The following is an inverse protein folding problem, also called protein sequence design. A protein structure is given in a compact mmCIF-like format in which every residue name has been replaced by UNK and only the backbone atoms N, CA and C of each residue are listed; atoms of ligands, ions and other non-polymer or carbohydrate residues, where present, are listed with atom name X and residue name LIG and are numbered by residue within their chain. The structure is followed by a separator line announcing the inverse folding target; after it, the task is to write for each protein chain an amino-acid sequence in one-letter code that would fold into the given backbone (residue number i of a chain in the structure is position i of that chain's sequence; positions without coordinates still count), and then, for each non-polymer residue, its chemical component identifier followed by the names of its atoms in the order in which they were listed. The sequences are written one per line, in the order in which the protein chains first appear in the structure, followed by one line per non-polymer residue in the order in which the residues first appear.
data_IF_980707697351
#
_entry.id   IF_980707697351
#
_cell.length_a   1.000
_cell.length_b   1.000
_cell.length_c   1.000
_cell.angle_alpha   90.00
_cell.angle_beta   90.00
_cell.angle_gamma   90.00
#
_symmetry.space_group_name_H-M   'P 1'
#
loop_
_entity.id
_entity.type
_entity.pdbx_description
1 polymer ?
#
# COMPACT_ATOMS: atom_id res chain seq x y z
N UNK A 1 7.63 -6.45 76.24
CA UNK A 1 6.67 -7.54 75.69
C UNK A 1 7.03 -7.94 73.92
N UNK A 2 7.99 -9.28 74.19
CA UNK A 2 7.64 -9.88 73.05
C UNK A 2 8.06 -9.42 71.84
N UNK A 3 9.67 -8.68 71.25
CA UNK A 3 10.31 -9.06 70.15
C UNK A 3 11.07 -10.10 69.84
N UNK A 4 10.10 -10.69 69.23
CA UNK A 4 11.03 -11.91 68.33
C UNK A 4 9.41 -12.83 67.73
N UNK A 5 8.79 -12.14 66.64
CA UNK A 5 8.40 -13.22 65.40
C UNK A 5 9.21 -14.01 65.39
N UNK A 6 8.70 -15.36 65.45
CA UNK A 6 9.41 -16.42 65.66
C UNK A 6 9.58 -17.06 64.07
N UNK A 7 11.33 -17.50 64.50
CA UNK A 7 12.08 -17.30 63.07
C UNK A 7 10.98 -18.04 61.85
N UNK A 8 10.00 -18.95 62.09
CA UNK A 8 9.41 -19.97 61.88
C UNK A 8 8.60 -18.87 60.96
N UNK A 9 7.87 -18.19 61.43
CA UNK A 9 6.73 -17.20 60.90
C UNK A 9 7.32 -15.69 59.92
N UNK A 10 8.41 -15.54 60.05
CA UNK A 10 9.37 -14.61 59.32
C UNK A 10 9.78 -15.51 57.92
N UNK A 11 10.08 -16.15 57.75
CA UNK A 11 10.26 -17.78 57.00
C UNK A 11 8.85 -17.63 55.72
N UNK A 12 7.80 -18.25 56.87
CA UNK A 12 6.69 -18.33 56.14
C UNK A 12 6.68 -16.90 55.37
N UNK A 13 6.51 -15.69 55.82
CA UNK A 13 5.89 -14.28 55.45
C UNK A 13 6.52 -14.19 54.44
N UNK A 14 8.31 -14.21 54.18
CA UNK A 14 9.00 -14.00 53.13
C UNK A 14 8.74 -14.70 52.29
N UNK A 15 8.73 -16.08 52.11
CA UNK A 15 7.83 -17.16 51.51
C UNK A 15 6.91 -16.50 50.72
N UNK A 16 5.75 -16.35 51.53
CA UNK A 16 4.56 -15.51 50.89
C UNK A 16 4.84 -14.29 49.87
N UNK A 17 5.30 -13.50 50.89
CA UNK A 17 5.86 -12.47 49.95
C UNK A 17 6.67 -12.57 48.33
N UNK A 18 7.59 -13.54 48.38
CA UNK A 18 8.45 -13.67 47.11
C UNK A 18 7.35 -14.27 45.98
N UNK A 19 6.52 -15.07 46.29
CA UNK A 19 5.38 -15.57 45.68
C UNK A 19 4.45 -14.48 45.25
N UNK A 20 3.83 -13.89 46.04
CA UNK A 20 3.37 -12.81 45.59
C UNK A 20 3.85 -11.88 44.22
N UNK A 21 5.48 -11.34 45.02
CA UNK A 21 6.44 -11.14 44.13
C UNK A 21 6.37 -11.34 42.70
N UNK A 22 6.62 -12.98 42.58
CA UNK A 22 6.83 -14.08 41.23
C UNK A 22 5.33 -13.38 40.54
N UNK A 23 4.36 -13.68 41.13
CA UNK A 23 2.98 -13.26 40.38
C UNK A 23 2.91 -12.12 39.68
N UNK A 24 3.33 -11.19 40.65
CA UNK A 24 2.98 -9.64 39.83
C UNK A 24 3.97 -9.68 38.69
N UNK A 25 5.23 -9.75 39.21
CA UNK A 25 6.21 -9.94 37.94
C UNK A 25 6.03 -10.73 36.87
N UNK A 26 5.40 -12.06 37.01
CA UNK A 26 4.51 -12.68 35.79
C UNK A 26 3.46 -11.87 35.23
N UNK A 27 2.54 -11.44 35.91
CA UNK A 27 1.94 -10.44 35.54
C UNK A 27 2.21 -9.38 34.97
N UNK A 28 3.24 -8.62 35.39
CA UNK A 28 3.99 -7.25 34.26
C UNK A 28 4.49 -7.74 33.04
N UNK A 29 4.99 -9.09 32.94
CA UNK A 29 5.56 -9.90 31.91
C UNK A 29 5.11 -9.57 30.90
N UNK A 30 3.33 -10.37 31.15
CA UNK A 30 1.97 -10.91 30.18
C UNK A 30 1.69 -9.66 29.52
N UNK A 31 1.60 -8.70 30.55
CA UNK A 31 0.78 -7.17 29.99
C UNK A 31 2.28 -6.67 29.35
N UNK A 32 3.11 -6.50 29.57
CA UNK A 32 4.31 -5.95 28.56
C UNK A 32 4.24 -6.60 27.29
N UNK A 33 4.76 -7.79 27.35
CA UNK A 33 4.57 -8.66 26.05
C UNK A 33 2.81 -8.87 25.26
N UNK A 34 1.69 -8.45 26.07
CA UNK A 34 0.48 -8.33 25.07
C UNK A 34 0.63 -7.11 24.72
N UNK A 35 0.92 -5.94 25.55
CA UNK A 35 1.26 -4.59 25.17
C UNK A 35 2.06 -4.12 23.93
N UNK A 36 3.29 -4.98 23.73
CA UNK A 36 4.17 -5.30 22.86
C UNK A 36 3.51 -5.71 21.62
N UNK A 37 3.08 -6.76 21.78
CA UNK A 37 2.22 -7.41 20.72
C UNK A 37 0.65 -6.56 20.19
N UNK A 38 0.09 -5.78 21.12
CA UNK A 38 -0.70 -4.73 20.45
C UNK A 38 -0.21 -3.47 20.25
N UNK A 39 0.53 -2.70 20.79
CA UNK A 39 1.19 -1.68 19.77
C UNK A 39 1.95 -1.82 18.52
N UNK A 40 2.61 -3.22 18.19
CA UNK A 40 3.03 -3.26 16.72
C UNK A 40 1.60 -3.67 16.01
N UNK A 41 0.36 -4.03 16.63
CA UNK A 41 -0.59 -4.50 15.51
C UNK A 41 -1.27 -3.02 15.68
N UNK A 42 -1.18 -1.83 16.65
CA UNK A 42 -2.05 -0.40 16.37
C UNK A 42 -1.12 0.18 15.69
N UNK A 43 0.02 -0.14 15.35
CA UNK A 43 1.01 0.48 14.75
C UNK A 43 0.64 0.15 13.13
N UNK A 44 0.87 -0.62 13.00
CA UNK A 44 -0.27 -1.25 11.55
C UNK A 44 -0.63 -0.92 11.37
N UNK A 45 -1.78 -0.83 12.46
CA UNK A 45 -3.42 -0.45 11.91
C UNK A 45 -3.66 1.08 11.89
N UNK A 46 -2.36 2.07 12.91
CA UNK A 46 -2.33 3.47 12.81
C UNK A 46 -2.01 4.18 11.18
N UNK A 47 -1.69 3.08 10.32
CA UNK A 47 -1.36 3.41 8.93
C UNK A 47 -2.51 3.93 7.98
N UNK A 48 -3.49 4.75 9.16
CA UNK A 48 -4.50 5.59 8.00
C UNK A 48 -5.08 6.90 8.53
N UNK A 49 -4.42 7.60 10.21
CA UNK A 49 -4.96 8.59 10.43
C UNK A 49 -3.11 9.46 10.52
N UNK A 50 -2.39 8.92 10.56
CA UNK A 50 -0.72 9.77 11.16
C UNK A 50 0.23 9.45 9.85
N UNK A 51 -0.45 8.88 8.79
CA UNK A 51 0.64 9.00 7.63
C UNK A 51 1.41 9.90 7.25
N UNK A 52 2.67 10.41 8.25
CA UNK A 52 3.52 11.01 7.31
C UNK A 52 4.10 9.84 6.45
N UNK A 53 4.11 10.74 5.11
CA UNK A 53 4.63 10.04 3.87
C UNK A 53 6.20 10.82 4.05
N UNK A 54 7.40 9.24 4.36
CA UNK A 54 8.88 9.99 4.89
C UNK A 54 8.89 10.31 3.76
N UNK A 55 9.68 10.98 3.14
CA UNK A 55 10.51 11.41 1.93
C UNK A 55 10.93 10.65 0.81
N UNK A 56 10.22 10.33 0.12
CA UNK A 56 10.90 10.30 -1.25
C UNK A 56 10.59 11.76 -2.08
N UNK A 57 11.55 12.32 -3.30
CA UNK A 57 11.38 13.27 -3.49
C UNK A 57 10.16 14.28 -4.08
N UNK A 58 9.53 14.58 -3.55
CA UNK A 58 8.13 14.78 -3.35
C UNK A 58 7.59 16.23 -3.21
N UNK A 59 6.56 16.89 -4.26
CA UNK A 59 5.57 18.07 -3.82
C UNK A 59 4.91 17.40 -2.66
N UNK A 60 5.08 16.82 -0.91
CA UNK A 60 3.96 17.14 -0.48
C UNK A 60 2.98 18.21 -0.01
N UNK A 61 1.68 18.07 -0.26
CA UNK A 61 0.80 19.04 0.44
C UNK A 61 0.08 19.01 1.35
N UNK A 62 -0.14 19.43 2.39
CA UNK A 62 -0.64 19.35 3.88
C UNK A 62 -1.51 21.19 3.23
N UNK A 63 -2.52 21.04 2.61
CA UNK A 63 -2.83 22.27 2.79
C UNK A 63 -4.51 22.75 2.29
N UNK A 64 -4.83 23.48 2.60
CA UNK A 64 -6.23 24.12 2.50
C UNK A 64 -5.81 24.99 0.80
N UNK A 65 -4.84 25.19 0.51
CA UNK A 65 -4.84 25.80 -1.06
C UNK A 65 -2.95 25.66 -1.54
N UNK A 66 -3.12 25.22 -2.36
CA UNK A 66 -1.39 25.14 -3.18
C UNK A 66 -1.37 25.01 -4.45
N UNK A 67 -0.42 25.75 -4.59
CA UNK A 67 0.06 26.03 -6.32
C UNK A 67 1.28 25.53 -5.91
N UNK A 68 1.62 24.36 -6.81
CA UNK A 68 2.89 24.03 -7.29
C UNK A 68 2.75 23.97 -8.64
N UNK A 69 4.48 24.22 -9.05
CA UNK A 69 4.79 24.53 -10.09
C UNK A 69 5.97 23.41 -10.87
N UNK A 70 5.28 23.46 -11.56
CA UNK A 70 5.57 21.76 -12.22
C UNK A 70 6.28 22.15 -13.64
N UNK A 71 7.39 21.22 -14.44
CA UNK A 71 7.94 21.95 -15.80
C UNK A 71 6.91 21.65 -16.88
N UNK A 72 5.79 20.86 -16.25
CA UNK A 72 4.70 20.64 -17.76
C UNK A 72 3.19 21.89 -17.09
N UNK A 73 3.73 22.54 -16.09
CA UNK A 73 2.48 23.54 -15.70
C UNK A 73 2.28 23.50 -14.09
N UNK A 74 1.38 24.38 -13.74
CA UNK A 74 0.85 24.66 -12.20
C UNK A 74 -0.09 23.56 -12.44
N UNK A 75 -0.42 23.18 -11.52
CA UNK A 75 -1.20 22.22 -10.42
C UNK A 75 -1.29 23.08 -9.10
N UNK A 76 -2.78 23.16 -9.29
CA UNK A 76 -3.71 24.00 -8.16
C UNK A 76 -4.06 23.25 -7.26
N UNK A 77 -4.07 23.05 -5.87
CA UNK A 77 -5.52 22.13 -5.20
C UNK A 77 -6.12 22.98 -4.36
N UNK A 78 -7.50 23.52 -4.48
CA UNK A 78 -8.16 24.31 -3.87
C UNK A 78 -9.37 23.24 -2.48
N UNK A 79 -9.43 23.38 -1.66
CA UNK A 79 -9.96 22.52 -0.58
C UNK A 79 -11.23 23.40 -0.49
N UNK A 80 -12.46 22.82 -1.01
CA UNK A 80 -14.01 23.25 -0.63
C UNK A 80 -14.26 22.72 1.02
N UNK A 81 -14.02 22.07 1.47
CA UNK A 81 -13.84 21.49 2.81
C UNK A 81 -13.34 20.14 3.16
N UNK A 82 -13.44 19.76 4.64
CA UNK A 82 -13.30 18.71 4.96
C UNK A 82 -12.50 17.68 4.38
N UNK A 83 -13.50 17.18 2.72
CA UNK A 83 -13.23 16.04 2.82
C UNK A 83 -13.05 16.42 1.17
N UNK A 84 -13.57 17.49 0.42
CA UNK A 84 -13.88 17.71 -1.26
C UNK A 84 -12.89 18.86 -1.34
N UNK A 85 -12.18 18.65 -2.59
CA UNK A 85 -11.34 19.35 -2.92
C UNK A 85 -11.35 19.47 -4.04
N UNK A 86 -10.77 20.22 -5.20
CA UNK A 86 -10.50 20.59 -6.26
C UNK A 86 -8.97 20.94 -7.00
N UNK A 87 -9.00 19.77 -7.89
CA UNK A 87 -7.54 19.72 -8.68
C UNK A 87 -7.72 20.35 -9.70
N UNK A 88 -6.94 21.14 -10.17
CA UNK A 88 -6.66 22.14 -11.63
C UNK A 88 -5.04 21.93 -12.00
N UNK A 89 -5.26 21.56 -13.05
CA UNK A 89 -4.28 21.64 -14.30
C UNK A 89 -4.53 21.77 -15.49
N UNK A 90 -4.22 22.77 -15.70
CA UNK A 90 -4.28 23.76 -17.29
C UNK A 90 -6.19 23.77 -17.34
N UNK A 91 -6.79 23.10 -18.68
CA UNK A 91 -7.61 23.28 -18.76
C UNK A 91 -8.38 22.46 -17.94
N UNK A 92 -8.18 21.50 -17.00
CA UNK A 92 -8.91 19.99 -16.24
C UNK A 92 -9.00 20.61 -15.22
N UNK A 93 -9.80 20.37 -14.27
CA UNK A 93 -10.63 20.29 -13.21
C UNK A 93 -11.10 19.15 -12.70
N UNK A 94 -10.67 18.70 -11.80
CA UNK A 94 -11.07 17.34 -11.23
C UNK A 94 -11.43 17.49 -9.57
N UNK A 95 -12.78 17.19 -9.06
CA UNK A 95 -13.44 16.97 -7.78
C UNK A 95 -13.02 15.96 -7.41
N UNK A 96 -12.63 16.16 -6.32
CA UNK A 96 -12.02 14.69 -5.27
C UNK A 96 -12.51 14.58 -3.96
N UNK A 97 -13.03 13.61 -3.74
CA UNK A 97 -13.58 13.10 -2.26
C UNK A 97 -11.52 12.65 -1.84
N UNK A 98 -10.93 13.31 -0.81
CA UNK A 98 -9.60 12.60 -0.33
C UNK A 98 -9.13 13.18 1.10
N UNK A 99 -8.36 12.60 1.63
CA UNK A 99 -7.68 13.02 2.82
C UNK A 99 -6.88 14.19 2.54
N UNK A 100 -6.44 15.12 3.27
CA UNK A 100 -5.58 16.44 3.39
C UNK A 100 -4.55 16.51 2.88
N UNK A 101 -4.23 15.39 2.06
CA UNK A 101 -2.88 14.42 1.70
C UNK A 101 -2.97 14.28 0.33
N UNK A 102 -1.98 15.71 -0.62
CA UNK A 102 -1.66 15.26 -2.18
C UNK A 102 -0.65 15.22 -2.41
N UNK A 103 0.01 14.12 -3.09
CA UNK A 103 1.43 13.92 -4.05
C UNK A 103 1.39 14.23 -5.60
N UNK A 104 2.23 15.26 -5.55
CA UNK A 104 2.58 15.39 -7.01
C UNK A 104 3.70 15.23 -7.56
N UNK A 105 3.89 14.21 -8.98
CA UNK A 105 4.79 13.55 -9.21
C UNK A 105 4.46 13.90 -10.86
N UNK A 106 6.17 14.31 -11.32
CA UNK A 106 6.67 14.60 -12.57
C UNK A 106 7.62 13.32 -12.83
N UNK A 107 6.92 12.89 -14.16
CA UNK A 107 7.63 12.15 -15.23
C UNK A 107 8.03 11.98 -16.31
N UNK A 108 8.39 11.08 -17.01
CA UNK A 108 8.90 11.39 -18.54
C UNK A 108 8.27 12.53 -19.09
N UNK A 109 6.43 12.14 -19.58
CA UNK A 109 5.77 12.98 -20.55
C UNK A 109 4.79 12.95 -19.91
N UNK A 110 4.79 12.65 -18.29
CA UNK A 110 3.39 12.55 -17.68
C UNK A 110 3.73 13.45 -16.00
N UNK A 111 2.00 13.94 -16.06
CA UNK A 111 2.38 14.47 -14.42
C UNK A 111 1.86 13.02 -13.71
N UNK A 112 1.94 12.80 -12.36
CA UNK A 112 0.95 11.94 -11.15
C UNK A 112 0.33 12.43 -10.15
N UNK A 113 -0.40 12.57 -10.06
CA UNK A 113 -1.46 12.91 -8.74
C UNK A 113 -2.12 12.40 -7.94
N UNK A 114 -1.49 11.55 -6.61
CA UNK A 114 -1.64 10.53 -6.25
C UNK A 114 -2.17 11.08 -4.73
N UNK A 115 -3.50 10.92 -4.27
CA UNK A 115 -3.68 10.49 -2.88
C UNK A 115 -4.94 9.75 -1.94
N UNK A 116 -4.89 9.70 -0.66
CA UNK A 116 -5.59 8.87 -0.37
C UNK A 116 -7.36 8.95 -0.82
N UNK A 117 -7.95 8.09 -1.11
CA UNK A 117 -9.15 7.80 -1.41
C UNK A 117 -10.26 7.64 -0.46
N UNK A 118 -11.49 8.55 -0.63
CA UNK A 118 -12.62 7.52 0.50
C UNK A 118 -12.94 6.58 -0.46
N UNK A 119 -13.28 6.74 -1.98
CA UNK A 119 -14.09 5.30 -2.52
C UNK A 119 -13.56 3.87 -2.42
N UNK A 120 -12.19 3.75 -2.39
CA UNK A 120 -11.57 2.34 -2.50
C UNK A 120 -11.05 2.72 -1.32
N UNK A 121 -10.55 2.07 -0.11
CA UNK A 121 -9.55 1.95 1.02
C UNK A 121 -8.16 1.92 0.48
N UNK A 122 -7.33 2.99 -0.07
CA UNK A 122 -6.55 2.91 -0.80
C UNK A 122 -6.03 4.21 -1.74
N UNK A 123 -5.18 4.05 -2.95
CA UNK A 123 -4.72 5.43 -3.04
C UNK A 123 -4.84 5.49 -4.48
N UNK A 124 -5.89 6.83 -5.09
CA UNK A 124 -6.18 7.03 -6.27
C UNK A 124 -5.23 8.27 -6.41
N UNK A 125 -5.22 7.82 -7.92
CA UNK A 125 -3.90 8.34 -8.86
C UNK A 125 -4.75 8.72 -9.86
N UNK A 126 -4.29 10.10 -10.92
CA UNK A 126 -4.63 10.93 -11.62
C UNK A 126 -3.32 11.15 -12.94
N UNK A 127 -2.91 10.27 -13.70
CA UNK A 127 -2.01 10.16 -14.43
C UNK A 127 -2.51 11.38 -15.66
N UNK A 128 -1.75 12.29 -16.05
CA UNK A 128 -2.17 13.18 -16.90
C UNK A 128 -1.09 13.29 -17.68
N UNK A 129 -0.73 12.76 -18.95
CA UNK A 129 -0.09 12.74 -20.24
C UNK A 129 -0.09 14.27 -20.92
N UNK A 130 1.04 14.54 -20.99
CA UNK A 130 1.76 15.57 -22.13
C UNK A 130 0.65 16.22 -23.47
N UNK A 131 0.45 14.63 -23.81
CA UNK A 131 -0.72 14.80 -25.55
C UNK A 131 -2.10 15.26 -24.69
N UNK A 132 -2.19 15.24 -23.63
CA UNK A 132 -3.64 15.42 -22.85
C UNK A 132 -4.77 14.00 -22.66
N UNK A 133 -3.56 12.72 -22.60
CA UNK A 133 -4.25 11.64 -21.87
C UNK A 133 -4.99 11.72 -20.75
N UNK A 134 -5.51 10.89 -20.03
CA UNK A 134 -5.85 11.20 -18.37
C UNK A 134 -6.29 9.65 -17.94
N UNK A 135 -5.25 8.93 -17.38
CA UNK A 135 -5.99 7.70 -16.71
C UNK A 135 -6.37 8.25 -14.65
N UNK A 136 -7.42 7.68 -15.08
CA UNK A 136 -7.37 7.61 -13.65
C UNK A 136 -7.55 6.28 -12.69
N UNK A 137 -6.73 5.73 -11.66
CA UNK A 137 -6.33 4.36 -11.38
C UNK A 137 -6.39 4.27 -9.73
N UNK A 138 -6.66 3.16 -9.21
CA UNK A 138 -6.28 3.07 -7.49
C UNK A 138 -5.85 1.92 -7.84
N UNK A 139 -5.05 1.91 -6.35
CA UNK A 139 -4.08 1.16 -6.14
C UNK A 139 -4.59 0.47 -4.43
N UNK A 140 -4.81 -0.39 -4.38
CA UNK A 140 -5.97 -1.36 -3.98
C UNK A 140 -5.04 -2.44 -2.68
N UNK A 141 -5.48 -2.49 -1.96
CA UNK A 141 -4.99 -1.65 -0.46
C UNK A 141 -3.57 -1.75 0.21
N UNK A 142 -2.75 -1.14 0.00
CA UNK A 142 -1.26 -0.96 0.15
C UNK A 142 -0.80 0.15 0.83
N UNK A 143 0.20 -0.37 1.59
CA UNK A 143 1.80 1.14 2.36
C UNK A 143 1.59 2.01 1.36
N UNK A 144 1.39 3.25 1.93
CA UNK A 144 1.54 5.03 1.24
C UNK A 144 3.14 4.69 1.12
N UNK A 145 3.95 3.98 1.24
CA UNK A 145 5.75 4.30 1.22
C UNK A 145 5.65 3.47 -0.33
N UNK A 146 4.98 3.35 -0.96
CA UNK A 146 5.70 2.33 -1.64
C UNK A 146 5.64 2.90 -3.36
N UNK A 147 6.64 2.93 -4.78
CA UNK A 147 6.71 3.53 -5.54
C UNK A 147 5.93 2.65 -6.42
N UNK A 148 5.17 1.86 -6.34
CA UNK A 148 4.40 0.82 -7.41
C UNK A 148 3.34 2.03 -8.13
N UNK A 149 3.01 2.77 -8.36
CA UNK A 149 1.85 3.67 -8.93
C UNK A 149 2.86 4.33 -9.78
N UNK A 150 4.20 4.64 -9.61
CA UNK A 150 5.17 4.83 -10.53
C UNK A 150 5.57 3.91 -12.02
N UNK A 151 6.14 2.60 -11.40
CA UNK A 151 5.87 1.55 -12.37
C UNK A 151 4.84 1.74 -13.12
N UNK A 152 3.62 1.29 -12.89
CA UNK A 152 1.70 1.42 -12.99
C UNK A 152 1.63 2.65 -13.69
N UNK A 153 1.96 3.64 -13.83
CA UNK A 153 1.87 4.98 -14.39
C UNK A 153 2.96 4.73 -15.76
N UNK A 154 4.35 3.94 -15.71
CA UNK A 154 5.08 4.22 -17.10
C UNK A 154 4.62 3.03 -17.90
N UNK A 155 3.85 1.88 -16.84
CA UNK A 155 3.22 0.94 -18.16
C UNK A 155 2.01 1.89 -18.91
N UNK A 156 0.98 2.37 -18.21
CA UNK A 156 0.02 3.28 -18.98
C UNK A 156 0.92 4.30 -20.06
N UNK A 157 1.89 4.91 -19.73
CA UNK A 157 2.21 5.05 -20.68
C UNK A 157 2.67 4.75 -22.16
N UNK A 158 2.58 3.06 -22.21
CA UNK A 158 3.30 2.73 -23.27
C UNK A 158 4.22 1.27 -23.36
N UNK A 159 4.92 1.35 -22.74
CA UNK A 159 6.30 1.23 -22.78
C UNK A 159 6.61 -0.26 -22.19
N UNK A 160 5.96 -0.95 -22.38
CA UNK A 160 6.11 -2.54 -21.88
C UNK A 160 5.61 -3.69 -23.31
N UNK A 161 6.34 -4.53 -23.09
CA UNK A 161 6.11 -5.60 -23.78
C UNK A 161 4.92 -7.03 -23.53
N UNK A 162 4.01 -6.78 -24.31
CA UNK A 162 3.23 -8.06 -23.64
C UNK A 162 3.79 -9.11 -24.55
N UNK A 163 3.88 -10.62 -23.26
CA UNK A 163 4.00 -11.65 -23.53
C UNK A 163 3.08 -12.54 -23.31
N UNK A 164 3.70 -13.91 -24.04
CA UNK A 164 2.44 -15.02 -23.21
C UNK A 164 2.97 -16.10 -22.29
N UNK A 165 1.76 -16.13 -21.66
CA UNK A 165 2.03 -17.21 -20.11
C UNK A 165 2.56 -18.42 -20.31
N UNK A 166 2.90 -18.76 -21.78
CA UNK A 166 4.10 -19.78 -21.67
C UNK A 166 5.51 -19.31 -21.22
N UNK A 167 6.15 -18.01 -21.64
CA UNK A 167 7.11 -17.17 -21.30
C UNK A 167 7.51 -16.91 -19.91
N UNK A 168 5.91 -17.16 -18.89
CA UNK A 168 6.73 -17.05 -17.27
C UNK A 168 7.39 -18.03 -16.91
N UNK A 169 8.41 -17.09 -15.79
CA UNK A 169 8.52 -18.22 -15.15
C UNK A 169 8.20 -19.73 -14.53
N UNK A 170 8.83 -20.85 -14.62
CA UNK A 170 7.70 -21.68 -13.79
C UNK A 170 7.33 -21.31 -12.47
N UNK A 171 8.13 -21.20 -12.19
CA UNK A 171 7.95 -21.44 -10.24
C UNK A 171 6.44 -20.14 -10.08
N UNK A 172 6.12 -19.30 -11.25
CA UNK A 172 4.79 -18.44 -10.89
C UNK A 172 3.97 -19.29 -11.69
N UNK A 173 3.67 -20.33 -12.67
CA UNK A 173 2.78 -21.04 -13.15
C UNK A 173 2.38 -21.88 -12.18
N UNK A 174 1.17 -22.52 -11.85
CA UNK A 174 0.82 -23.96 -11.15
C UNK A 174 0.46 -24.52 -12.48
N UNK A 175 0.74 -25.78 -12.09
CA UNK A 175 0.89 -26.95 -13.59
C UNK A 175 -1.08 -27.07 -13.50
N UNK A 176 -0.28 -27.48 -14.70
CA UNK A 176 -2.34 -28.60 -15.45
C UNK A 176 -3.28 -27.49 -15.39
N UNK A 177 -3.07 -26.27 -15.03
CA UNK A 177 -4.51 -25.45 -15.84
C UNK A 177 -3.85 -24.12 -16.13
N UNK A 178 -4.30 -23.91 -17.65
CA UNK A 178 -4.12 -22.51 -18.42
C UNK A 178 -4.49 -21.26 -17.55
N UNK A 179 -3.60 -20.31 -17.44
CA UNK A 179 -4.01 -18.98 -17.42
C UNK A 179 -4.13 -19.02 -15.64
N UNK A 180 -3.62 -20.24 -14.72
CA UNK A 180 -3.46 -20.39 -13.41
C UNK A 180 -2.25 -19.74 -12.91
N UNK A 181 -2.00 -18.67 -11.64
CA UNK A 181 -0.72 -18.20 -11.52
C UNK A 181 -0.80 -18.41 -9.88
N UNK A 182 -0.28 -18.81 -8.95
CA UNK A 182 -0.31 -18.79 -7.41
C UNK A 182 1.03 -18.16 -6.98
N UNK A 183 0.75 -16.59 -6.17
CA UNK A 183 1.49 -15.64 -6.08
C UNK A 183 1.30 -15.84 -3.97
N UNK A 184 2.44 -16.46 -3.68
CA UNK A 184 2.74 -16.49 -2.35
C UNK A 184 3.20 -15.29 -2.06
N UNK A 185 2.57 -14.42 -0.94
CA UNK A 185 3.11 -13.33 -0.67
C UNK A 185 3.03 -13.63 1.11
N UNK A 186 4.11 -12.45 1.87
CA UNK A 186 4.14 -12.87 3.07
C UNK A 186 3.31 -13.19 4.25
N UNK A 187 1.70 -12.88 4.17
CA UNK A 187 0.93 -12.88 5.12
C UNK A 187 -0.81 -13.38 4.18
N UNK A 188 -0.14 -14.12 2.71
CA UNK A 188 -0.95 -14.54 1.92
C UNK A 188 -0.87 -14.97 0.74
N UNK A 189 -1.41 -16.09 0.24
CA UNK A 189 -1.64 -16.74 -0.96
C UNK A 189 -2.32 -16.57 -1.80
N UNK A 190 -2.14 -15.90 -3.07
CA UNK A 190 -3.06 -15.48 -3.85
C UNK A 190 -3.13 -16.48 -4.95
N UNK A 191 -4.55 -16.37 -5.16
CA UNK A 191 -4.42 -17.58 -7.05
C UNK A 191 -5.26 -16.31 -8.07
N UNK A 192 -4.69 -16.33 -9.05
CA UNK A 192 -5.09 -15.17 -9.93
C UNK A 192 -5.13 -16.51 -11.07
N UNK A 193 -6.69 -16.77 -11.78
CA UNK A 193 -6.98 -17.21 -12.51
C UNK A 193 -7.56 -16.53 -14.08
N UNK A 194 -7.41 -16.81 -14.84
CA UNK A 194 -8.34 -16.25 -16.09
C UNK A 194 -8.04 -14.89 -16.46
N UNK A 195 -6.45 -14.56 -16.37
CA UNK A 195 -6.08 -13.07 -17.17
C UNK A 195 -5.69 -13.39 -18.22
N UNK A 196 -6.20 -11.70 -18.92
CA UNK A 196 -6.80 -12.05 -20.14
C UNK A 196 -4.96 -12.01 -20.72
N UNK A 197 -4.17 -10.98 -20.24
CA UNK A 197 -2.66 -10.50 -20.93
C UNK A 197 -1.65 -10.45 -19.82
N UNK A 198 -0.45 -10.67 -20.32
CA UNK A 198 0.12 -10.47 -19.16
C UNK A 198 1.16 -9.66 -20.15
N UNK A 199 1.95 -8.59 -19.24
CA UNK A 199 3.10 -8.14 -19.99
C UNK A 199 4.68 -7.96 -18.64
N UNK A 200 5.56 -8.10 -19.31
CA UNK A 200 6.94 -7.89 -18.49
C UNK A 200 7.54 -6.46 -18.15
N UNK A 201 7.25 -6.04 -17.04
CA UNK A 201 7.89 -4.65 -16.86
C UNK A 201 9.26 -4.62 -16.15
N UNK A 202 10.01 -6.01 -15.91
CA UNK A 202 11.09 -5.70 -15.98
C UNK A 202 11.74 -7.41 -15.72
N UNK A 203 13.55 -7.92 -15.35
CA UNK A 203 13.72 -9.18 -15.28
C UNK A 203 12.53 -10.29 -14.00
N UNK A 204 11.98 -9.17 -13.51
CA UNK A 204 11.31 -9.85 -12.69
C UNK A 204 10.38 -9.62 -11.57
N UNK A 205 9.46 -8.42 -12.36
CA UNK A 205 8.20 -8.17 -12.40
C UNK A 205 7.26 -7.75 -13.71
N UNK A 206 6.30 -8.41 -13.65
CA UNK A 206 5.21 -8.97 -14.34
C UNK A 206 3.52 -8.39 -14.09
N UNK A 207 3.27 -7.80 -15.01
CA UNK A 207 1.75 -7.12 -14.90
C UNK A 207 0.94 -8.06 -15.60
N UNK A 208 -0.39 -8.65 -14.50
CA UNK A 208 -1.37 -9.28 -14.86
C UNK A 208 -2.60 -8.30 -14.96
N UNK A 209 -3.35 -8.48 -16.34
CA UNK A 209 -4.67 -7.93 -16.33
C UNK A 209 -5.63 -8.61 -16.42
N UNK A 210 -6.94 -8.13 -16.28
CA UNK A 210 -8.17 -8.83 -16.32
C UNK A 210 -9.36 -7.90 -16.88
N UNK A 211 -9.66 -7.75 -18.04
CA UNK A 211 -10.33 -6.84 -18.39
C UNK A 211 -11.96 -6.76 -18.18
N UNK A 212 -12.20 -7.86 -17.83
CA UNK A 212 -13.73 -8.62 -17.93
C UNK A 212 -14.25 -8.33 -16.10
N UNK A 213 -12.80 -7.35 -14.95
CA UNK A 213 -13.25 -7.87 -13.98
C UNK A 213 -14.89 -6.80 -13.54
N UNK A 214 -14.79 -6.01 -14.57
CA UNK A 214 -16.49 -5.25 -13.74
C UNK A 214 -16.50 -4.04 -15.22
N UNK A 215 -18.06 -3.77 -14.99
CA UNK A 215 -18.62 -2.54 -15.72
C UNK A 215 -17.36 -1.55 -15.79
N UNK A 216 -17.09 -1.38 -14.92
CA UNK A 216 -16.28 -0.05 -14.98
C UNK A 216 -14.73 0.50 -14.53
N UNK A 217 -14.09 -1.00 -14.33
CA UNK A 217 -12.94 -1.07 -14.41
C UNK A 217 -12.06 -2.35 -15.16
N UNK A 218 -10.41 -1.96 -15.30
CA UNK A 218 -10.30 -2.82 -15.85
C UNK A 218 -8.93 -2.86 -14.72
N UNK A 219 -9.23 -4.42 -14.00
CA UNK A 219 -8.19 -4.72 -13.07
C UNK A 219 -6.77 -5.25 -13.62
N UNK A 220 -5.56 -4.74 -12.65
CA UNK A 220 -4.36 -5.32 -13.32
C UNK A 220 -3.44 -5.83 -11.69
N UNK A 221 -2.69 -6.75 -11.78
CA UNK A 221 -1.96 -7.27 -10.36
C UNK A 221 -0.16 -7.34 -11.06
N UNK A 222 -0.03 -6.13 -10.37
CA UNK A 222 1.44 -6.30 -10.48
C UNK A 222 2.18 -7.37 -9.51
N UNK A 223 3.26 -8.19 -9.91
CA UNK A 223 4.11 -8.94 -9.05
C UNK A 223 5.22 -8.75 -9.44
N UNK A 224 5.89 -8.45 -8.26
CA UNK A 224 7.52 -8.81 -8.58
C UNK A 224 8.00 -9.78 -7.26
N UNK A 225 8.86 -10.70 -8.04
CA UNK A 225 9.46 -10.77 -7.88
C UNK A 225 11.06 -10.93 -8.06
N UNK A 226 11.25 -9.90 -7.31
CA UNK A 226 12.59 -9.43 -7.20
C UNK A 226 13.78 -10.41 -6.17
N UNK A 227 15.28 -10.49 -6.32
CA UNK A 227 15.90 -11.53 -6.07
C UNK A 227 16.23 -12.18 -4.95
N UNK A 228 15.91 -11.15 -3.80
CA UNK A 228 15.72 -10.94 -2.24
C UNK A 228 14.60 -11.69 -1.84
N UNK A 229 14.10 -11.23 -2.37
CA UNK A 229 12.31 -12.08 -2.66
C UNK A 229 12.13 -13.54 -2.99
N UNK A 230 13.04 -14.04 -3.97
CA UNK A 230 13.25 -15.11 -4.93
C UNK A 230 13.31 -16.10 -3.51
N UNK A 231 13.95 -16.27 -2.95
CA UNK A 231 14.68 -17.08 -2.03
C UNK A 231 13.74 -18.43 -0.77
N UNK A 232 12.72 -17.09 -0.69
CA UNK A 232 11.62 -16.78 0.52
C UNK A 232 10.62 -16.93 -0.51
N UNK A 233 10.40 -17.09 -1.19
CA UNK A 233 8.63 -17.14 -2.19
C UNK A 233 7.64 -15.94 -1.71
N UNK A 234 8.27 -15.22 -1.34
CA UNK A 234 7.68 -13.89 -1.12
C UNK A 234 7.43 -12.68 -1.72
N UNK A 235 6.57 -13.23 -2.85
CA UNK A 235 6.26 -12.32 -4.26
C UNK A 235 5.69 -10.72 -3.71
N UNK A 236 5.50 -9.50 -3.75
CA UNK A 236 4.92 -8.04 -3.78
C UNK A 236 3.97 -8.22 -4.52
N UNK A 237 2.34 -8.54 -4.05
CA UNK A 237 1.88 -8.22 -4.97
C UNK A 237 0.89 -6.73 -4.45
N UNK A 238 0.21 -6.34 -5.82
CA UNK A 238 0.04 -4.69 -6.06
C UNK A 238 -1.23 -5.11 -7.01
N UNK A 239 -2.67 -4.57 -6.23
CA UNK A 239 -3.76 -4.86 -7.50
C UNK A 239 -4.01 -3.12 -7.65
N UNK A 240 -4.22 -3.05 -9.05
CA UNK A 240 -4.72 -1.49 -9.44
C UNK A 240 -5.69 -1.69 -10.30
N UNK A 241 -6.77 -0.55 -9.95
CA UNK A 241 -8.07 -0.57 -10.72
C UNK A 241 -8.03 0.42 -11.79
N UNK A 242 -8.17 0.12 -12.93
CA UNK A 242 -8.12 1.27 -14.02
C UNK A 242 -9.38 1.81 -14.31
N UNK A 243 -9.99 2.74 -13.95
CA UNK A 243 -11.48 3.19 -14.58
C UNK A 243 -11.44 3.27 -16.20
N UNK A 244 -12.39 2.64 -16.73
CA UNK A 244 -13.00 2.57 -17.54
C UNK A 244 -12.95 3.45 -18.37
N UNK A 245 -12.55 4.80 -19.44
CA UNK A 245 -13.50 6.01 -20.10
C UNK A 245 -14.49 5.63 -20.59
N UNK A 246 -15.03 5.97 -19.80
CA UNK A 246 -16.74 6.09 -20.86
C UNK A 246 -16.85 6.76 -22.23
N UNK A 247 -16.36 6.46 -22.91
CA UNK A 247 -16.85 6.71 -24.43
C UNK A 247 -17.85 7.47 -24.55
#
# INVERSE_FOLDING_TARGET
MNNLLNKEERKKGAKSLLIIFAIMFGIYIIIWFIWSQYEKVLNEFKILPSLQIEKANWYNIYSNKKIIETKYGEVKIEKIDETNFIVKYKDKEFHEKAFRYFNVRELDDALLISFPSFYIRGIKNILIRKNGEIYTFYKVPTDLQDEYDVYFSKFLMGNFEKINFSDLPERLKTGDVEKTINIKAKYTNFILRDMDKVYKLSKNMYLFMNEDFSANYIEYYLVNAEEENIEEKNYILRIFLVEKQLR
#
